data_IF_757028491145
#
_entry.id   IF_757028491145
#
_cell.length_a   1.000
_cell.length_b   1.000
_cell.length_c   1.000
_cell.angle_alpha   90.00
_cell.angle_beta   90.00
_cell.angle_gamma   90.00
#
_symmetry.space_group_name_H-M   'P 1'
#
loop_
_entity.id
_entity.type
_entity.pdbx_description
1 polymer ?
#
# COMPACT_ATOMS: atom_id res chain seq x y z
N UNK A 1 -6.68 11.41 12.53
CA UNK A 1 -5.40 11.34 11.54
C UNK A 1 -5.71 11.82 10.44
N UNK A 2 -7.13 11.34 10.05
CA UNK A 2 -8.16 12.11 9.30
C UNK A 2 -8.86 13.58 9.55
N UNK A 3 -8.93 14.94 9.48
CA UNK A 3 -9.76 15.64 10.39
C UNK A 3 -10.29 16.55 8.91
N UNK A 4 -11.42 17.10 8.78
CA UNK A 4 -12.00 17.55 7.89
C UNK A 4 -10.82 19.08 7.32
N UNK A 5 -10.37 19.63 8.53
CA UNK A 5 -9.66 20.65 7.87
C UNK A 5 -8.26 20.15 7.63
N UNK A 6 -7.54 19.23 8.12
CA UNK A 6 -6.84 18.33 7.19
C UNK A 6 -6.90 18.32 5.89
N UNK A 7 -8.06 17.20 5.71
CA UNK A 7 -8.64 16.92 4.06
C UNK A 7 -8.56 17.63 2.92
N UNK A 8 -9.11 19.21 3.37
CA UNK A 8 -9.31 20.84 2.88
C UNK A 8 -8.23 21.01 3.00
N UNK A 9 -6.72 21.09 3.70
CA UNK A 9 -5.88 22.00 3.39
C UNK A 9 -4.91 20.99 1.84
N UNK A 10 -5.17 19.83 2.17
CA UNK A 10 -4.25 18.71 1.25
C UNK A 10 -4.75 18.90 -0.02
N UNK A 11 -6.57 19.01 -0.15
CA UNK A 11 -7.20 18.59 -1.01
C UNK A 11 -7.99 19.88 -1.39
N UNK A 12 -7.84 21.01 -1.77
CA UNK A 12 -8.60 22.63 -1.26
C UNK A 12 -9.28 22.67 -2.44
N UNK A 13 -10.16 23.64 -2.01
CA UNK A 13 -11.12 23.93 -3.19
C UNK A 13 -10.70 24.43 -4.25
N UNK A 14 -11.40 24.63 -5.66
CA UNK A 14 -11.05 25.42 -6.96
C UNK A 14 -10.96 26.87 -6.64
N UNK A 15 -12.04 26.90 -5.93
CA UNK A 15 -12.95 28.17 -5.85
C UNK A 15 -13.13 28.73 -4.04
N UNK A 16 -11.94 29.37 -4.23
CA UNK A 16 -11.11 29.51 -2.56
C UNK A 16 -12.19 29.24 -1.38
N UNK A 17 -13.63 29.65 -1.22
CA UNK A 17 -14.55 29.22 -0.35
C UNK A 17 -15.95 28.49 -0.63
N UNK A 18 -16.27 27.89 -1.49
CA UNK A 18 -16.91 27.03 -1.31
C UNK A 18 -16.60 25.55 -1.10
N UNK A 19 -17.53 24.89 -0.11
CA UNK A 19 -17.21 23.67 0.37
C UNK A 19 -18.60 22.40 0.34
N UNK A 20 -19.58 23.22 -0.47
CA UNK A 20 -21.09 22.44 -0.51
C UNK A 20 -20.66 21.61 -1.68
N UNK A 21 -19.91 21.85 -2.74
CA UNK A 21 -19.44 21.13 -4.12
C UNK A 21 -18.24 19.93 -3.52
N UNK A 22 -18.64 18.99 -4.12
CA UNK A 22 -17.69 17.86 -4.49
C UNK A 22 -16.16 18.04 -5.31
N UNK A 23 -15.45 18.46 -4.52
CA UNK A 23 -14.25 18.80 -5.67
C UNK A 23 -13.68 18.12 -6.10
N UNK A 24 -13.82 16.86 -5.79
CA UNK A 24 -12.69 15.52 -6.79
C UNK A 24 -13.85 14.31 -5.80
N UNK A 25 -13.77 13.21 -6.41
CA UNK A 25 -14.19 11.61 -5.74
C UNK A 25 -12.32 11.16 -4.77
N UNK A 26 -12.05 11.31 -4.43
CA UNK A 26 -10.55 11.27 -3.38
C UNK A 26 -10.77 10.05 -2.50
N UNK A 27 -10.21 9.21 -2.81
CA UNK A 27 -9.99 7.89 -2.16
C UNK A 27 -8.38 7.49 -1.66
N UNK A 28 -8.52 7.63 -0.39
CA UNK A 28 -6.94 7.01 0.04
C UNK A 28 -7.16 4.93 0.33
N UNK A 29 -6.23 4.39 -0.31
CA UNK A 29 -6.21 3.13 -0.52
C UNK A 29 -5.05 2.82 0.81
N UNK A 30 -5.07 2.17 1.67
CA UNK A 30 -4.29 1.67 2.93
C UNK A 30 -5.09 0.65 3.81
N UNK A 31 -3.92 -0.07 4.56
CA UNK A 31 -4.27 -0.60 5.45
C UNK A 31 -4.08 -0.43 6.79
N UNK A 32 -5.07 -0.39 7.33
CA UNK A 32 -4.81 -0.94 8.98
C UNK A 32 -3.88 -1.76 9.57
N UNK A 33 -3.17 -1.44 10.29
CA UNK A 33 -2.32 -2.56 10.95
C UNK A 33 -1.81 -1.95 12.45
N UNK A 34 -1.26 -2.84 13.05
CA UNK A 34 -1.24 -2.84 14.37
C UNK A 34 -2.29 -3.82 15.07
N UNK A 35 -1.85 -3.49 16.71
CA UNK A 35 -2.34 -4.75 17.80
C UNK A 35 -3.54 -4.65 17.52
N UNK A 36 -4.55 -6.13 17.73
CA UNK A 36 -6.04 -6.41 17.96
C UNK A 36 -6.42 -5.83 16.11
N UNK A 37 -6.12 -5.80 15.21
CA UNK A 37 -6.25 -5.64 13.91
C UNK A 37 -6.54 -6.95 12.94
N UNK A 38 -5.22 -8.20 13.29
CA UNK A 38 -4.54 -9.08 12.42
C UNK A 38 -4.26 -10.27 13.60
N UNK A 39 -4.03 -11.50 13.31
CA UNK A 39 -2.89 -12.06 13.99
C UNK A 39 -1.79 -11.58 14.19
N UNK A 40 -1.07 -11.77 14.83
CA UNK A 40 0.21 -11.28 14.80
C UNK A 40 0.43 -9.69 14.81
N UNK A 41 -0.37 -8.94 14.14
CA UNK A 41 -0.27 -7.24 14.21
C UNK A 41 0.41 -6.91 15.41
N UNK A 42 0.20 -7.02 16.74
CA UNK A 42 1.61 -6.42 17.23
C UNK A 42 3.10 -6.68 17.13
N UNK A 43 3.71 -7.32 15.94
CA UNK A 43 4.60 -7.24 15.79
C UNK A 43 4.83 -6.37 14.96
N UNK A 44 4.03 -5.68 14.03
CA UNK A 44 4.22 -4.57 13.22
C UNK A 44 4.72 -3.28 14.43
N UNK A 45 3.31 -2.92 15.02
CA UNK A 45 3.93 -1.66 16.09
C UNK A 45 3.61 -2.51 17.99
N UNK A 46 4.17 -2.39 18.44
CA UNK A 46 3.73 -2.56 19.82
C UNK A 46 3.16 -2.10 20.55
N UNK A 47 2.08 -0.93 20.13
CA UNK A 47 1.16 -0.41 20.78
C UNK A 47 0.21 0.24 19.84
N UNK A 48 -0.82 0.55 19.86
CA UNK A 48 -2.30 0.87 19.03
C UNK A 48 -2.27 0.28 18.13
N UNK A 49 -2.79 1.08 16.80
CA UNK A 49 -3.35 1.00 15.51
C UNK A 49 -2.68 2.30 15.02
N UNK A 50 -2.62 1.86 13.89
CA UNK A 50 -2.42 3.00 12.31
C UNK A 50 -2.63 2.28 10.82
N UNK A 51 -2.19 3.62 10.16
CA UNK A 51 -2.63 3.56 9.04
C UNK A 51 -1.28 3.06 8.00
N UNK A 52 -1.70 2.70 6.99
CA UNK A 52 -0.23 2.90 5.88
C UNK A 52 -0.66 3.20 4.75
N UNK A 53 -0.59 4.03 3.67
CA UNK A 53 -0.89 4.46 2.29
C UNK A 53 -0.30 3.48 1.17
N UNK A 54 -0.91 3.31 0.40
CA UNK A 54 -0.63 2.29 -0.90
C UNK A 54 -0.90 2.86 -1.60
N UNK A 55 -2.06 3.05 -2.04
CA UNK A 55 -2.70 4.27 -3.25
C UNK A 55 -3.51 5.04 -2.89
N UNK A 56 -3.48 6.45 -3.75
CA UNK A 56 -4.59 7.20 -3.98
C UNK A 56 -5.57 7.25 -5.40
N UNK A 57 -6.44 7.37 -5.22
CA UNK A 57 -7.26 7.43 -6.92
C UNK A 57 -8.32 9.05 -6.27
N UNK A 58 -7.98 9.81 -7.34
CA UNK A 58 -8.71 10.85 -7.33
C UNK A 58 -9.66 11.22 -8.94
N UNK A 59 -11.17 11.17 -8.56
CA UNK A 59 -11.90 10.85 -9.60
C UNK A 59 -11.52 9.32 -10.31
N UNK A 60 -11.06 9.87 -11.84
CA UNK A 60 -10.39 8.65 -12.73
C UNK A 60 -9.28 7.85 -12.73
N UNK A 61 -8.70 8.98 -11.83
CA UNK A 61 -7.04 9.07 -12.05
C UNK A 61 -6.48 7.76 -10.60
N UNK A 62 -5.43 6.98 -11.12
CA UNK A 62 -4.70 6.34 -10.04
C UNK A 62 -3.52 7.65 -10.00
N UNK A 63 -3.24 7.72 -8.56
CA UNK A 63 -1.92 8.36 -8.90
C UNK A 63 -0.75 8.45 -8.84
N UNK A 64 0.41 8.62 -9.29
CA UNK A 64 1.82 8.31 -9.48
C UNK A 64 2.63 8.02 -8.22
N UNK A 65 3.01 7.59 -8.28
CA UNK A 65 4.25 7.29 -6.72
C UNK A 65 4.80 8.01 -6.38
N UNK A 66 5.26 9.16 -6.52
CA UNK A 66 5.44 10.98 -6.26
C UNK A 66 4.46 11.34 -5.30
N UNK A 67 3.26 11.37 -6.11
CA UNK A 67 2.15 12.36 -5.69
C UNK A 67 1.41 12.07 -4.32
N UNK A 68 1.50 10.05 -4.24
CA UNK A 68 0.94 9.95 -3.21
C UNK A 68 2.10 9.81 -2.10
N UNK A 69 3.28 10.25 -2.51
CA UNK A 69 4.30 10.29 -1.17
C UNK A 69 4.01 11.78 -0.91
N UNK A 70 3.79 12.40 -1.85
CA UNK A 70 3.53 13.63 -1.19
C UNK A 70 2.29 14.19 -0.65
N UNK A 71 1.10 13.41 -0.77
CA UNK A 71 0.28 13.16 0.01
C UNK A 71 0.39 12.73 1.29
N UNK A 72 1.15 11.61 1.31
CA UNK A 72 1.18 10.92 2.63
C UNK A 72 1.99 11.91 3.61
N UNK A 73 2.31 12.53 3.14
CA UNK A 73 3.83 13.62 3.70
C UNK A 73 2.61 14.37 4.10
N UNK A 74 2.09 15.17 3.28
CA UNK A 74 1.07 16.50 3.73
C UNK A 74 0.31 15.98 4.93
N UNK A 75 -0.54 14.43 4.71
CA UNK A 75 -1.03 13.82 5.73
C UNK A 75 -0.82 13.45 7.26
N UNK A 76 0.98 13.37 7.08
CA UNK A 76 1.52 12.75 8.10
C UNK A 76 1.61 11.94 8.29
N UNK A 77 1.16 10.69 7.10
CA UNK A 77 1.10 9.19 7.45
C UNK A 77 1.64 8.78 6.93
N UNK A 78 2.54 7.33 6.96
CA UNK A 78 3.40 5.99 6.43
C UNK A 78 2.88 5.98 5.06
N UNK A 79 3.71 5.44 4.24
CA UNK A 79 3.33 4.94 3.03
C UNK A 79 4.31 3.39 2.60
N UNK A 80 3.68 2.87 2.05
CA UNK A 80 4.62 1.49 1.96
C UNK A 80 5.43 1.90 1.17
N UNK A 81 6.97 1.36 1.96
CA UNK A 81 7.94 1.48 1.14
C UNK A 81 7.65 0.71 -0.64
N UNK A 82 8.67 1.14 -1.51
CA UNK A 82 9.06 0.40 -2.57
C UNK A 82 10.56 -0.15 -2.54
N UNK A 83 10.26 -1.47 -2.97
CA UNK A 83 11.05 -2.52 -2.72
C UNK A 83 12.24 -2.65 -3.82
N UNK A 84 11.29 -2.29 -5.12
CA UNK A 84 12.52 -2.30 -6.29
C UNK A 84 11.54 -2.25 -7.85
N UNK A 85 12.20 -1.66 -8.75
CA UNK A 85 11.82 -2.46 -10.36
C UNK A 85 12.33 -3.96 -10.24
N UNK A 86 11.37 -4.61 -10.53
CA UNK A 86 12.15 -6.27 -10.93
C UNK A 86 11.31 -6.84 -12.29
N UNK A 87 10.95 -7.66 -12.90
CA UNK A 87 10.70 -8.55 -13.57
C UNK A 87 9.73 -9.30 -12.64
N UNK A 88 8.71 -9.96 -13.26
CA UNK A 88 8.22 -10.98 -12.71
C UNK A 88 9.00 -12.24 -11.63
N UNK A 89 9.65 -12.89 -12.47
CA UNK A 89 10.37 -13.86 -12.35
C UNK A 89 11.44 -13.71 -10.92
N UNK A 90 12.18 -12.37 -11.16
CA UNK A 90 12.89 -11.81 -10.15
C UNK A 90 11.93 -11.34 -8.33
N UNK A 91 10.61 -11.06 -9.08
CA UNK A 91 10.04 -10.94 -7.66
C UNK A 91 9.85 -12.16 -6.98
N UNK A 92 9.42 -13.18 -8.08
CA UNK A 92 9.48 -14.43 -7.21
C UNK A 92 9.83 -15.10 -6.60
N UNK A 93 11.50 -14.81 -7.23
CA UNK A 93 12.35 -15.42 -6.35
C UNK A 93 12.69 -14.82 -5.14
N UNK A 94 12.42 -13.80 -5.14
CA UNK A 94 12.95 -12.48 -4.11
C UNK A 94 11.77 -12.95 -2.92
N UNK A 95 10.62 -13.32 -3.22
CA UNK A 95 9.52 -13.54 -2.27
C UNK A 95 9.55 -15.31 -1.70
N UNK A 96 9.89 -15.62 -2.87
CA UNK A 96 10.30 -17.33 -2.08
C UNK A 96 11.33 -17.52 -1.47
N UNK A 97 12.51 -16.49 -1.07
CA UNK A 97 13.69 -17.17 -0.28
C UNK A 97 13.46 -16.18 0.55
N UNK A 98 12.07 -15.64 1.45
CA UNK A 98 12.30 -15.05 2.28
C UNK A 98 12.68 -13.54 2.80
N UNK A 99 11.96 -12.46 3.15
CA UNK A 99 12.71 -11.08 3.31
C UNK A 99 11.87 -10.33 3.98
N UNK A 100 12.73 -9.64 4.92
CA UNK A 100 11.61 -8.89 6.47
C UNK A 100 11.25 -8.13 6.20
N UNK A 101 10.43 -7.59 6.86
CA UNK A 101 9.29 -6.57 6.51
C UNK A 101 9.81 -5.18 6.77
N UNK A 102 9.96 -4.05 5.93
CA UNK A 102 10.36 -2.38 6.40
C UNK A 102 9.39 -2.25 7.05
N UNK A 103 8.34 -2.49 7.19
CA UNK A 103 7.35 -1.61 7.99
C UNK A 103 7.42 -2.39 9.40
N UNK A 104 7.58 -3.07 9.83
CA UNK A 104 7.27 -3.96 10.98
C UNK A 104 8.51 -3.23 11.93
N UNK A 105 8.23 -2.98 13.28
CA UNK A 105 8.91 -2.29 14.52
C UNK A 105 9.58 -3.60 14.80
N UNK A 106 9.36 -5.04 14.81
CA UNK A 106 10.00 -5.97 14.70
C UNK A 106 10.74 -6.53 13.63
N UNK A 107 11.98 -6.10 13.34
CA UNK A 107 13.40 -6.17 12.41
C UNK A 107 13.01 -7.58 11.84
N UNK A 108 12.93 -8.89 12.80
CA UNK A 108 12.80 -10.26 12.71
C UNK A 108 11.53 -10.52 11.85
N UNK A 109 10.62 -9.74 11.64
CA UNK A 109 9.42 -10.05 11.00
C UNK A 109 9.25 -10.28 9.34
N UNK A 110 8.71 -11.64 9.26
CA UNK A 110 9.04 -12.08 7.70
C UNK A 110 7.73 -11.41 7.20
N UNK A 111 8.18 -10.58 5.96
CA UNK A 111 7.12 -10.09 5.24
C UNK A 111 5.86 -10.77 4.48
N UNK A 112 4.65 -10.39 4.56
CA UNK A 112 3.65 -11.27 3.72
C UNK A 112 3.65 -11.78 2.58
N UNK A 113 4.34 -10.73 1.54
CA UNK A 113 4.69 -10.77 0.17
C UNK A 113 4.36 -9.21 -0.36
N UNK A 114 4.71 -9.00 -1.29
CA UNK A 114 4.67 -8.01 -2.44
C UNK A 114 3.70 -8.16 -3.18
N UNK A 115 3.44 -6.80 -3.83
CA UNK A 115 2.27 -5.98 -3.97
C UNK A 115 3.07 -5.38 -5.67
N UNK A 116 2.48 -6.14 -6.67
CA UNK A 116 2.99 -5.80 -7.99
C UNK A 116 2.12 -4.99 -9.10
N UNK A 117 2.77 -3.07 -9.95
CA UNK A 117 2.08 -2.34 -10.21
C UNK A 117 3.05 -1.94 -11.45
N UNK A 118 2.60 -1.48 -12.30
CA UNK A 118 3.38 -0.46 -13.11
C UNK A 118 3.33 0.95 -12.51
N UNK A 119 4.42 1.89 -12.39
CA UNK A 119 4.21 3.24 -11.75
C UNK A 119 3.38 4.32 -12.75
N UNK A 120 2.99 4.01 -13.87
CA UNK A 120 2.02 4.56 -14.27
C UNK A 120 0.42 4.55 -13.78
N UNK A 121 0.59 3.25 -13.74
CA UNK A 121 -1.26 2.64 -13.03
C UNK A 121 -1.97 2.24 -13.70
N UNK A 122 -1.43 1.40 -14.69
CA UNK A 122 -2.02 0.79 -16.04
C UNK A 122 -3.06 0.20 -16.10
N UNK A 123 -4.14 0.25 -16.62
CA UNK A 123 -5.48 -0.33 -16.78
C UNK A 123 -5.79 -1.00 -18.14
N UNK A 124 -6.52 -2.06 -18.23
CA UNK A 124 -6.56 -3.04 -19.04
C UNK A 124 -7.76 -2.58 -20.02
N UNK A 125 -7.83 -3.29 -21.40
CA UNK A 125 -9.06 -2.60 -21.95
C UNK A 125 -10.52 -2.59 -21.40
N UNK A 126 -10.92 -3.33 -20.33
CA UNK A 126 -12.41 -3.07 -19.68
C UNK A 126 -12.52 -1.76 -18.11
N UNK A 127 -10.71 -1.58 -17.77
CA UNK A 127 -10.54 -0.46 -17.17
C UNK A 127 -10.49 -1.28 -15.78
N UNK A 128 -9.98 -2.44 -15.64
CA UNK A 128 -9.35 -2.44 -14.38
C UNK A 128 -7.86 -2.20 -14.50
N UNK A 129 -7.13 -2.48 -12.99
CA UNK A 129 -6.06 -2.26 -12.85
C UNK A 129 -5.61 -3.25 -12.97
N UNK A 130 -3.89 -3.14 -13.72
CA UNK A 130 -3.37 -4.24 -13.61
C UNK A 130 -2.51 -4.20 -12.70
N UNK A 131 -2.67 -5.04 -11.93
CA UNK A 131 -2.17 -5.68 -10.57
C UNK A 131 -1.72 -7.32 -10.17
N UNK A 132 -0.84 -7.50 -9.94
CA UNK A 132 -0.25 -8.89 -9.23
C UNK A 132 0.01 -8.64 -7.47
N UNK A 133 0.12 -9.92 -7.40
CA UNK A 133 0.41 -10.49 -5.66
C UNK A 133 1.04 -11.21 -5.89
N UNK A 134 2.65 -11.61 -4.96
CA UNK A 134 2.72 -12.60 -4.60
C UNK A 134 3.64 -12.72 -3.31
N UNK A 135 3.04 -14.07 -2.75
CA UNK A 135 2.95 -14.28 -1.16
C UNK A 135 3.81 -14.90 -0.63
N UNK A 136 4.58 -14.64 0.63
CA UNK A 136 5.22 -15.92 0.82
C UNK A 136 4.92 -17.18 1.40
N UNK A 137 3.59 -17.32 1.83
CA UNK A 137 2.96 -18.55 2.45
C UNK A 137 2.66 -19.23 0.99
N UNK A 138 2.89 -18.71 -0.57
CA UNK A 138 2.36 -19.81 -1.37
C UNK A 138 3.17 -20.83 -1.77
N UNK A 139 4.74 -20.42 -1.39
CA UNK A 139 5.87 -21.01 -1.63
C UNK A 139 6.04 -21.99 0.09
N UNK A 140 5.36 -22.05 0.86
CA UNK A 140 5.47 -22.80 2.32
C UNK A 140 4.69 -24.31 1.78
N UNK A 141 3.63 -24.11 0.87
CA UNK A 141 3.13 -25.36 0.53
C UNK A 141 3.37 -26.16 -0.65
N UNK A 142 4.70 -26.01 -1.29
CA UNK A 142 5.34 -26.23 -2.49
C UNK A 142 6.59 -27.08 -1.80
N UNK A 143 6.77 -26.82 -0.84
CA UNK A 143 8.14 -27.60 0.09
C UNK A 143 7.75 -29.02 0.56
N UNK A 144 6.18 -29.70 0.06
CA UNK A 144 6.08 -31.15 0.84
C UNK A 144 6.07 -31.48 -0.87
N UNK A 145 6.71 -31.28 -1.88
CA UNK A 145 6.23 -32.66 -3.26
C UNK A 145 7.89 -32.30 -3.23
N UNK A 146 8.83 -33.48 -2.82
CA UNK A 146 9.36 -33.74 -3.12
C UNK A 146 8.83 -35.42 -3.27
N UNK A 147 8.94 -35.59 -4.49
CA UNK A 147 9.16 -37.28 -5.00
C UNK A 147 10.07 -37.65 -5.03
N UNK A 148 10.47 -38.49 -3.69
CA UNK A 148 11.32 -39.68 -3.76
C UNK A 148 10.89 -40.65 -4.52
#
# INVERSE_FOLDING_TARGET
MFTVDKMRKVFPPENGDDFDTPYADVILYGEGYGMKIQKGGGRYIKAGVSFILFDVKIDKWWLRRPDVEKIAGDLAIKVVPVIGYMTFEEAIEYVSNGYKSLIAEDTTYDAEGLVLKTDLGLLDRSGQRIIAKIKARDFLVGKKLKYD
#
